data_IF_125379598040
#
_entry.id   IF_125379598040
#
_cell.length_a   1.000
_cell.length_b   1.000
_cell.length_c   1.000
_cell.angle_alpha   90.00
_cell.angle_beta   90.00
_cell.angle_gamma   90.00
#
_symmetry.space_group_name_H-M   'P 1'
#
loop_
_entity.id
_entity.type
_entity.pdbx_description
1 polymer ?
#
# COMPACT_ATOMS: atom_id res chain seq x y z
N UNK A 1 -7.63 -13.16 6.49
CA UNK A 1 -5.73 -12.75 6.80
C UNK A 1 -5.61 -12.09 5.29
N UNK A 2 -4.91 -11.20 5.02
CA UNK A 2 -4.41 -10.91 3.67
C UNK A 2 -2.45 -10.65 4.45
N UNK A 3 -2.09 -11.14 3.01
CA UNK A 3 -0.56 -10.38 3.03
C UNK A 3 -0.86 -8.77 2.35
N UNK A 4 -0.05 -8.16 3.52
CA UNK A 4 -0.08 -6.77 2.43
C UNK A 4 1.38 -6.21 2.83
N UNK A 5 1.60 -5.60 1.93
CA UNK A 5 3.07 -4.91 1.89
C UNK A 5 2.59 -3.48 2.21
N UNK A 6 3.10 -3.07 2.85
CA UNK A 6 3.25 -1.31 3.24
C UNK A 6 4.39 -0.39 2.91
N UNK A 7 4.33 0.36 2.61
CA UNK A 7 5.62 1.39 2.28
C UNK A 7 4.88 2.69 2.83
N UNK A 8 5.91 3.38 3.85
CA UNK A 8 5.58 3.98 4.75
C UNK A 8 7.05 4.74 5.30
N UNK A 9 7.55 5.82 4.86
CA UNK A 9 8.98 6.80 5.34
C UNK A 9 9.48 6.62 6.78
N UNK A 10 7.95 7.30 7.64
CA UNK A 10 8.07 7.61 8.81
C UNK A 10 7.76 6.47 9.88
N UNK A 11 8.61 6.38 10.19
CA UNK A 11 8.93 5.01 11.39
C UNK A 11 7.73 4.94 12.63
N UNK A 12 7.09 6.01 13.10
CA UNK A 12 6.29 5.74 14.07
C UNK A 12 4.72 5.52 13.27
N UNK A 13 4.37 6.16 11.84
CA UNK A 13 3.18 5.59 11.17
C UNK A 13 3.47 4.39 11.11
N UNK A 14 5.09 3.73 9.96
CA UNK A 14 5.10 2.67 9.55
C UNK A 14 4.83 1.51 10.64
N UNK A 15 5.61 1.73 12.16
CA UNK A 15 4.70 0.58 13.31
C UNK A 15 3.38 1.11 13.57
N UNK A 16 2.57 1.85 13.81
CA UNK A 16 1.62 1.50 13.84
C UNK A 16 0.73 1.21 12.64
N UNK A 17 1.33 1.16 11.81
CA UNK A 17 0.01 0.64 10.43
C UNK A 17 0.12 -0.75 10.75
N UNK A 18 1.56 -1.47 10.97
CA UNK A 18 1.95 -2.44 10.94
C UNK A 18 1.69 -3.51 12.16
N UNK A 19 0.98 -2.55 13.33
CA UNK A 19 1.17 -3.49 14.61
C UNK A 19 -0.53 -3.55 14.29
N UNK A 20 -0.85 -2.66 14.04
CA UNK A 20 -2.68 -2.63 13.86
C UNK A 20 -3.39 -3.81 13.21
N UNK A 21 -2.24 -3.58 11.69
CA UNK A 21 -3.14 -4.86 10.67
C UNK A 21 -2.51 -6.09 11.54
N UNK A 22 -1.05 -6.42 11.51
CA UNK A 22 -0.95 -7.66 12.49
C UNK A 22 -1.83 -8.04 13.33
N UNK A 23 -2.46 -7.34 14.26
CA UNK A 23 -3.14 -7.35 15.58
C UNK A 23 -4.60 -7.77 15.33
N UNK A 24 -4.87 -7.74 14.05
CA UNK A 24 -5.95 -7.94 13.38
C UNK A 24 -5.88 -9.36 12.14
N UNK A 25 -4.68 -10.03 12.54
CA UNK A 25 -4.55 -11.43 11.73
C UNK A 25 -3.93 -11.02 10.56
N UNK A 26 -3.43 -9.90 10.11
CA UNK A 26 -2.41 -9.89 9.08
C UNK A 26 -1.10 -10.23 8.37
N UNK A 27 -0.61 -10.35 7.63
CA UNK A 27 0.94 -10.55 7.48
C UNK A 27 1.12 -9.49 7.19
N UNK A 28 2.36 -8.85 7.58
CA UNK A 28 2.81 -7.43 7.04
C UNK A 28 4.32 -7.45 6.56
N UNK A 29 4.63 -7.09 5.19
CA UNK A 29 6.16 -6.87 4.96
C UNK A 29 6.26 -5.00 4.93
N UNK A 30 7.10 -4.79 5.42
CA UNK A 30 7.36 -3.27 5.49
C UNK A 30 8.42 -2.99 4.93
N UNK A 31 8.18 -1.62 3.84
CA UNK A 31 9.42 -0.92 3.05
C UNK A 31 9.07 0.55 3.13
N UNK A 32 10.34 1.01 3.64
CA UNK A 32 10.86 2.60 3.99
C UNK A 32 10.45 3.41 3.11
N UNK A 33 10.40 3.04 1.65
CA UNK A 33 10.77 3.69 1.12
C UNK A 33 10.00 3.27 -0.44
N UNK A 34 9.38 4.08 -1.35
CA UNK A 34 8.97 3.51 -2.88
C UNK A 34 9.55 2.58 -3.66
N UNK A 35 11.03 3.08 -3.94
CA UNK A 35 11.96 1.99 -4.13
C UNK A 35 12.18 0.54 -3.67
N UNK A 36 12.60 0.47 -2.52
CA UNK A 36 12.32 -0.40 -1.50
C UNK A 36 10.96 -1.45 -1.48
N UNK A 37 9.69 -0.68 -1.20
CA UNK A 37 8.16 -1.40 -2.10
C UNK A 37 8.77 -1.83 -3.10
N UNK A 38 9.05 -1.41 -4.17
CA UNK A 38 8.90 -2.14 -5.49
C UNK A 38 9.94 -3.44 -5.59
N UNK A 39 10.97 -3.53 -4.90
CA UNK A 39 12.30 -4.60 -4.71
C UNK A 39 11.44 -5.50 -4.28
N UNK A 40 10.97 -5.29 -3.04
CA UNK A 40 9.94 -6.31 -2.16
C UNK A 40 8.80 -6.61 -3.07
N UNK A 41 8.25 -6.56 -3.87
CA UNK A 41 7.25 -6.56 -4.62
C UNK A 41 7.14 -7.45 -5.59
N UNK A 42 8.57 -7.08 -5.97
CA UNK A 42 9.41 -8.16 -7.07
C UNK A 42 9.73 -9.46 -6.74
N UNK A 43 10.53 -9.51 -5.96
CA UNK A 43 11.13 -10.59 -4.78
C UNK A 43 9.68 -11.40 -4.63
N UNK A 44 8.95 -10.81 -3.96
CA UNK A 44 7.53 -11.47 -3.94
C UNK A 44 6.88 -12.07 -5.07
N UNK A 45 6.50 -11.84 -5.99
CA UNK A 45 6.48 -12.23 -7.26
C UNK A 45 7.61 -13.43 -7.99
N UNK A 46 8.40 -13.43 -7.81
CA UNK A 46 9.73 -14.28 -8.49
C UNK A 46 9.80 -15.10 -7.11
N UNK A 47 8.81 -15.25 -6.40
CA UNK A 47 8.90 -16.27 -5.49
C UNK A 47 7.35 -17.31 -4.81
N UNK A 48 6.69 -16.63 -6.05
CA UNK A 48 5.46 -17.00 -5.95
C UNK A 48 4.94 -16.88 -4.63
N UNK A 49 5.13 -15.55 -3.92
CA UNK A 49 4.40 -15.17 -2.81
C UNK A 49 4.08 -13.77 -3.14
N UNK A 50 3.05 -13.57 -3.66
CA UNK A 50 2.43 -12.38 -3.89
C UNK A 50 1.90 -12.11 -2.62
N UNK A 51 1.49 -10.32 -2.50
CA UNK A 51 0.70 -9.92 -1.62
C UNK A 51 -0.73 -9.58 -2.26
N UNK A 52 -1.68 -9.14 -0.88
CA UNK A 52 -3.17 -9.74 -1.33
C UNK A 52 -3.30 -8.21 -1.48
N UNK A 53 -2.66 -7.15 -0.93
CA UNK A 53 -2.58 -5.70 -1.08
C UNK A 53 -1.27 -5.05 -1.00
N UNK A 54 -1.39 -3.73 -1.15
CA UNK A 54 -0.11 -2.87 -1.09
C UNK A 54 -0.88 -1.54 -0.70
N UNK A 55 -0.36 -1.40 0.94
CA UNK A 55 -0.87 0.30 0.83
C UNK A 55 0.90 1.49 0.79
N UNK A 56 0.49 2.21 0.32
CA UNK A 56 1.74 2.89 0.07
C UNK A 56 1.20 4.33 -0.05
N UNK A 57 2.43 5.06 0.73
CA UNK A 57 2.32 6.72 1.19
C UNK A 57 2.94 6.81 -0.35
N UNK A 58 2.52 8.44 -0.48
CA UNK A 58 2.47 9.04 -1.69
C UNK A 58 3.81 9.91 -1.35
N UNK A 59 4.16 10.09 -0.86
CA UNK A 59 5.28 10.97 -0.27
C UNK A 59 6.19 10.44 -0.06
N UNK A 60 7.53 9.64 -0.38
CA UNK A 60 8.69 9.18 -0.01
C UNK A 60 10.00 9.31 -0.24
N UNK A 61 11.22 9.59 0.35
CA UNK A 61 12.50 9.85 -0.58
C UNK A 61 12.10 8.29 -1.28
N UNK A 62 13.29 9.45 -2.45
CA UNK A 62 13.74 7.99 -3.41
C UNK A 62 13.29 8.04 -4.82
N UNK A 63 11.76 7.47 -4.14
CA UNK A 63 10.65 7.28 -5.22
C UNK A 63 9.20 7.24 -4.89
N UNK A 64 8.35 8.15 -5.29
CA UNK A 64 7.35 8.33 -4.92
C UNK A 64 6.07 7.06 -4.96
N UNK A 65 5.18 7.02 -4.12
CA UNK A 65 4.14 6.30 -4.41
C UNK A 65 3.91 5.66 -5.72
N UNK A 66 3.59 6.63 -6.34
CA UNK A 66 2.84 6.95 -7.65
C UNK A 66 3.82 6.08 -8.21
N UNK A 67 5.33 6.95 -8.59
CA UNK A 67 6.63 6.26 -9.17
C UNK A 67 6.63 4.17 -8.93
N UNK A 68 6.66 3.99 -7.68
CA UNK A 68 6.28 2.60 -7.63
C UNK A 68 5.42 2.19 -7.51
N UNK A 69 4.04 2.59 -7.72
CA UNK A 69 2.77 2.08 -8.38
C UNK A 69 3.05 1.60 -9.43
N UNK A 70 3.28 2.65 -10.51
CA UNK A 70 3.66 2.67 -12.11
C UNK A 70 4.61 1.72 -11.95
N UNK A 71 5.30 1.52 -11.78
CA UNK A 71 6.56 0.44 -11.48
C UNK A 71 6.06 -1.60 -11.56
N UNK A 72 4.89 -1.28 -10.79
CA UNK A 72 4.36 -2.26 -9.96
C UNK A 72 3.46 -2.55 -11.32
N UNK A 73 2.69 -1.54 -11.97
CA UNK A 73 1.73 -2.05 -12.66
C UNK A 73 1.86 -2.76 -14.15
N UNK A 74 2.99 -2.21 -14.38
CA UNK A 74 3.96 -2.74 -15.89
C UNK A 74 4.81 -4.13 -15.69
N UNK A 75 4.61 -4.48 -14.26
CA UNK A 75 5.04 -5.49 -14.29
C UNK A 75 3.91 -6.57 -14.33
N UNK A 76 3.89 -7.96 -15.18
CA UNK A 76 2.69 -8.79 -15.31
C UNK A 76 2.20 -9.36 -14.38
N UNK A 77 3.20 -9.71 -13.26
CA UNK A 77 2.29 -10.58 -12.06
C UNK A 77 2.23 -10.05 -10.74
N UNK A 78 2.35 -8.37 -11.01
CA UNK A 78 2.20 -7.37 -10.28
C UNK A 78 1.17 -6.39 -10.40
N UNK A 79 0.46 -6.55 -11.91
CA UNK A 79 -0.48 -5.49 -12.44
C UNK A 79 -1.64 -5.36 -11.33
N UNK A 80 -1.72 -6.86 -11.24
CA UNK A 80 -3.54 -7.23 -10.69
C UNK A 80 -3.39 -6.74 -9.36
N UNK A 81 -2.24 -7.15 -8.65
CA UNK A 81 -2.66 -6.64 -7.30
C UNK A 81 -2.74 -5.29 -6.63
N UNK A 82 -4.11 -4.81 -6.06
CA UNK A 82 -4.60 -3.97 -5.46
C UNK A 82 -3.61 -2.91 -5.06
N UNK A 83 -3.24 -1.82 -5.32
CA UNK A 83 -2.71 -0.62 -4.76
C UNK A 83 -3.74 0.71 -3.87
N UNK A 84 -3.14 1.12 -2.53
CA UNK A 84 -4.22 1.93 -2.04
C UNK A 84 -3.07 3.09 -1.04
N UNK A 85 -3.36 3.93 -1.60
CA UNK A 85 -2.07 4.99 -0.82
C UNK A 85 -2.74 5.57 0.39
N UNK A 86 -1.63 6.24 0.95
CA UNK A 86 -1.58 6.77 1.98
C UNK A 86 -1.25 8.55 1.74
N UNK A 87 -2.36 9.11 1.79
CA UNK A 87 -2.52 10.50 1.45
C UNK A 87 -2.95 11.45 2.36
N UNK A 88 -2.14 12.69 2.29
CA UNK A 88 -2.40 14.11 3.33
C UNK A 88 -4.11 14.26 3.42
N UNK A 89 -4.62 14.99 4.07
CA UNK A 89 -6.15 16.15 3.93
C UNK A 89 -5.66 16.67 3.46
N UNK A 90 -6.50 17.19 2.06
CA UNK A 90 -6.64 18.50 1.25
C UNK A 90 -5.81 18.07 0.42
N UNK A 91 -5.35 17.16 -0.58
CA UNK A 91 -4.38 16.29 -1.73
C UNK A 91 -5.20 15.87 -2.67
N UNK A 92 -6.21 16.67 -3.06
CA UNK A 92 -7.34 16.11 -3.93
C UNK A 92 -6.50 15.71 -5.15
N UNK A 93 -5.76 16.77 -5.59
CA UNK A 93 -4.92 16.58 -7.24
C UNK A 93 -4.21 15.29 -7.04
N UNK A 94 -3.53 14.84 -5.73
CA UNK A 94 -2.52 13.75 -5.25
C UNK A 94 -3.60 12.41 -5.69
N UNK A 95 -5.15 12.58 -5.26
CA UNK A 95 -6.12 11.21 -5.15
C UNK A 95 -5.89 11.10 -6.95
N UNK A 96 -6.50 12.01 -7.81
CA UNK A 96 -7.18 11.91 -8.77
C UNK A 96 -5.54 11.21 -9.74
N UNK A 97 -3.66 11.47 -9.26
CA UNK A 97 -3.33 11.20 -10.10
C UNK A 97 -2.63 9.49 -9.55
N UNK A 98 -3.15 9.13 -8.61
CA UNK A 98 -3.09 7.98 -8.44
C UNK A 98 -4.39 7.10 -8.85
N UNK A 99 -4.97 7.27 -9.00
CA UNK A 99 -6.17 6.75 -9.94
C UNK A 99 -5.74 6.43 -11.01
N UNK A 100 -4.67 7.61 -11.43
CA UNK A 100 -4.40 7.70 -13.38
C UNK A 100 -3.40 6.45 -12.97
N UNK A 101 -2.29 6.05 -12.25
CA UNK A 101 -1.34 5.07 -12.37
C UNK A 101 -1.87 3.98 -11.44
N UNK A 102 -3.15 3.67 -11.14
CA UNK A 102 -3.98 2.59 -11.62
C UNK A 102 -4.24 2.37 -9.64
N UNK A 103 -4.21 2.98 -8.88
CA UNK A 103 -4.34 2.66 -7.07
C UNK A 103 -6.30 2.52 -7.31
N UNK A 104 -6.58 1.84 -6.46
CA UNK A 104 -7.93 1.26 -6.58
C UNK A 104 -8.97 2.32 -5.78
N UNK A 105 -7.84 2.94 -4.04
CA UNK A 105 -8.36 3.58 -3.03
C UNK A 105 -7.19 4.62 -2.38
N UNK A 106 -7.80 5.10 -1.84
CA UNK A 106 -7.03 6.31 -0.71
C UNK A 106 -7.70 5.92 1.23
N UNK A 107 -6.25 6.14 1.34
CA UNK A 107 -6.30 6.14 3.16
C UNK A 107 -6.14 7.63 3.36
N UNK A 108 -7.04 8.63 3.97
CA UNK A 108 -6.54 10.16 4.25
C UNK A 108 -5.64 10.01 5.58
N UNK A 109 -4.37 10.46 5.70
CA UNK A 109 -3.65 11.11 6.72
C UNK A 109 -4.16 12.36 7.25
N UNK A 110 -4.70 12.50 8.84
CA UNK A 110 -4.65 11.47 9.68
C UNK A 110 -5.56 10.70 10.13
N UNK A 111 -5.45 9.07 10.33
CA UNK A 111 -6.41 8.42 10.15
C UNK A 111 -6.94 7.57 12.19
N UNK A 112 -7.98 7.18 12.20
CA UNK A 112 -7.81 6.74 13.39
C UNK A 112 -7.93 4.89 12.81
N UNK A 113 -7.72 4.71 14.55
CA UNK A 113 -7.09 3.19 13.63
C UNK A 113 -7.99 2.15 13.49
N UNK A 114 -9.74 2.79 14.14
CA UNK A 114 -10.49 1.82 13.73
C UNK A 114 -11.23 1.94 11.90
N UNK A 115 -10.43 2.95 11.69
CA UNK A 115 -11.07 3.51 10.08
C UNK A 115 -9.74 2.71 9.43
N UNK A 116 -8.53 2.67 9.95
CA UNK A 116 -7.55 1.94 9.01
C UNK A 116 -8.06 0.53 8.83
N UNK A 117 -8.71 0.08 10.01
CA UNK A 117 -8.73 -1.54 9.92
C UNK A 117 -10.53 -1.45 8.93
N UNK A 118 -10.98 -0.84 9.26
CA UNK A 118 -12.54 -0.69 8.23
C UNK A 118 -12.38 -0.87 6.49
N UNK A 119 -10.94 0.11 6.67
CA UNK A 119 -10.86 0.68 5.14
C UNK A 119 -10.42 -0.32 4.71
N UNK A 120 -9.16 -0.98 5.24
CA UNK A 120 -8.22 -2.66 4.70
C UNK A 120 -9.29 -3.23 4.56
N UNK A 121 -10.04 -3.47 5.08
CA UNK A 121 -11.46 -4.34 5.39
C UNK A 121 -12.09 -4.80 3.97
N UNK A 122 -12.69 -3.12 4.29
CA UNK A 122 -13.21 -3.03 2.97
C UNK A 122 -12.71 -3.44 1.76
N UNK A 123 -11.67 -2.67 1.38
CA UNK A 123 -10.69 -3.04 0.18
C UNK A 123 -10.59 -4.33 -0.26
N UNK A 124 -10.33 -5.31 0.74
CA UNK A 124 -9.83 -6.94 0.84
C UNK A 124 -11.07 -7.48 0.33
N UNK A 125 -12.33 -7.01 0.79
CA UNK A 125 -13.54 -7.46 0.60
C UNK A 125 -13.86 -7.90 -1.12
N UNK A 126 -13.86 -6.02 -1.33
CA UNK A 126 -14.01 -5.73 -3.07
C UNK A 126 -13.16 -6.41 -4.07
N UNK A 127 -12.19 -6.55 -3.52
CA UNK A 127 -11.03 -7.65 -4.37
C UNK A 127 -10.91 -8.94 -4.22
N UNK A 128 -12.43 -9.77 -3.34
CA UNK A 128 -12.49 -11.30 -3.32
C UNK A 128 -10.99 -11.32 -2.80
N UNK A 129 -10.11 -10.85 -1.82
CA UNK A 129 -9.14 -11.59 -1.08
C UNK A 129 -9.89 -12.05 0.26
#
# INVERSE_FOLDING_TARGET
MAKILIAEDELDIRNLITFTLHSVGHEIIAATNGAEALEKAIEMAEQNDLPDLILMDVRMPRMTGYEACKGMKENPRLANIPVAFLSAKGQESEVKEGFEVGAIDYIIKPFAIDQLIKKVTQILQQVGA
#
